data_IF_794736239682
#
_entry.id   IF_794736239682
#
_cell.length_a   1.000
_cell.length_b   1.000
_cell.length_c   1.000
_cell.angle_alpha   90.00
_cell.angle_beta   90.00
_cell.angle_gamma   90.00
#
_symmetry.space_group_name_H-M   'P 1'
#
loop_
_entity.id
_entity.type
_entity.pdbx_description
1 polymer ?
#
# COMPACT_ATOMS: atom_id res chain seq x y z
N UNK A 1 7.38 0.60 1.69
CA UNK A 1 7.32 0.11 3.31
C UNK A 1 7.06 -2.00 3.17
N UNK A 2 5.79 -2.40 2.46
CA UNK A 2 5.69 -3.60 2.93
C UNK A 2 6.52 -4.45 1.95
N UNK A 3 7.61 -3.67 1.12
CA UNK A 3 8.27 -4.78 -0.13
C UNK A 3 9.71 -4.76 0.96
N UNK A 4 9.67 -3.77 1.35
CA UNK A 4 11.17 -3.26 2.46
C UNK A 4 11.55 -4.19 3.66
N UNK A 5 10.20 -4.67 3.90
CA UNK A 5 9.95 -5.39 5.23
C UNK A 5 10.09 -6.92 4.87
N UNK A 6 9.91 -7.35 3.60
CA UNK A 6 10.34 -8.69 3.28
C UNK A 6 12.06 -8.27 2.33
N UNK A 7 12.46 -7.69 1.88
CA UNK A 7 13.68 -7.37 1.64
C UNK A 7 14.42 -7.57 2.75
N UNK A 8 14.42 -6.59 3.94
CA UNK A 8 14.73 -7.11 5.70
C UNK A 8 15.18 -7.78 6.14
N UNK A 9 13.81 -8.58 5.91
CA UNK A 9 13.78 -10.03 6.89
C UNK A 9 14.42 -11.03 5.87
N UNK A 10 14.51 -11.25 4.14
CA UNK A 10 15.04 -12.10 3.68
C UNK A 10 16.77 -12.11 3.50
N UNK A 11 16.94 -10.60 3.30
CA UNK A 11 18.67 -10.52 3.63
C UNK A 11 19.32 -10.91 5.15
N UNK A 12 18.40 -10.76 6.05
CA UNK A 12 19.13 -11.09 7.42
C UNK A 12 18.92 -12.52 7.63
N UNK A 13 17.94 -13.65 6.73
CA UNK A 13 17.82 -14.79 7.21
C UNK A 13 19.34 -15.30 6.18
N UNK A 14 19.32 -14.61 4.75
CA UNK A 14 20.57 -15.51 3.82
C UNK A 14 22.21 -14.90 4.58
N UNK A 15 21.70 -13.67 5.54
CA UNK A 15 23.23 -13.07 6.06
C UNK A 15 23.69 -14.47 7.16
N UNK A 16 22.49 -14.54 7.94
CA UNK A 16 21.96 -15.99 9.02
C UNK A 16 22.68 -17.23 8.36
N UNK A 17 22.84 -17.30 7.24
CA UNK A 17 22.83 -18.73 6.67
C UNK A 17 21.53 -19.55 6.81
N UNK A 18 20.66 -19.33 7.50
CA UNK A 18 19.29 -19.78 8.33
C UNK A 18 18.17 -20.60 6.39
N UNK A 19 18.65 -19.53 5.26
CA UNK A 19 18.13 -19.78 4.05
C UNK A 19 19.04 -20.00 3.38
N UNK A 20 19.24 -20.89 2.29
CA UNK A 20 20.50 -20.59 1.51
C UNK A 20 19.98 -21.12 -0.33
N UNK A 21 19.08 -21.31 -0.34
CA UNK A 21 18.53 -21.34 -1.72
C UNK A 21 17.83 -19.77 -2.03
N UNK A 22 17.75 -19.56 -3.25
CA UNK A 22 16.90 -18.39 -3.56
C UNK A 22 15.66 -17.97 -3.07
N UNK A 23 15.90 -16.44 -2.47
CA UNK A 23 14.84 -15.82 -2.09
C UNK A 23 13.86 -15.37 -2.73
N UNK A 24 12.61 -15.34 -2.76
CA UNK A 24 12.00 -14.07 -3.75
C UNK A 24 10.78 -13.76 -2.76
N UNK A 25 11.04 -12.34 -2.70
CA UNK A 25 10.19 -11.34 -1.65
C UNK A 25 9.29 -10.91 -3.17
N UNK A 26 7.79 -10.82 -2.03
CA UNK A 26 6.61 -10.66 -3.28
C UNK A 26 6.39 -8.86 -3.32
N UNK A 27 6.48 -8.24 -4.05
CA UNK A 27 6.01 -7.05 -4.17
C UNK A 27 4.49 -6.46 -4.08
N UNK A 28 4.19 -6.41 -2.57
CA UNK A 28 2.74 -6.53 -2.64
C UNK A 28 1.74 -5.08 -2.61
N UNK A 29 2.88 -4.14 -2.65
CA UNK A 29 2.14 -2.77 -3.16
C UNK A 29 2.86 -2.31 -4.06
N UNK A 30 2.94 -1.11 -4.76
CA UNK A 30 3.56 -0.15 -5.35
C UNK A 30 4.17 0.74 -4.73
N UNK A 31 5.28 1.65 -5.05
CA UNK A 31 6.03 2.65 -3.93
C UNK A 31 4.93 4.08 -3.35
N UNK A 32 4.24 4.43 -4.88
CA UNK A 32 3.26 5.56 -4.95
C UNK A 32 1.95 5.26 -3.98
N UNK A 33 1.79 4.03 -3.39
CA UNK A 33 0.67 3.82 -2.37
C UNK A 33 0.95 4.34 -1.21
N UNK A 34 2.34 5.03 -0.80
CA UNK A 34 2.83 5.04 0.20
C UNK A 34 4.09 6.09 0.42
N UNK A 35 3.60 7.50 -0.37
CA UNK A 35 4.34 8.59 -0.76
C UNK A 35 5.19 8.64 0.22
N UNK A 36 4.59 8.81 1.86
CA UNK A 36 4.94 9.91 2.92
C UNK A 36 6.36 8.86 3.22
N UNK A 37 6.25 7.68 3.15
CA UNK A 37 7.40 6.60 4.10
C UNK A 37 8.49 6.79 2.81
N UNK A 38 8.11 6.64 1.38
CA UNK A 38 8.99 7.00 0.80
C UNK A 38 9.83 8.42 0.63
N UNK A 39 9.40 9.44 0.85
CA UNK A 39 9.41 10.61 0.58
C UNK A 39 10.36 11.05 2.01
N UNK A 40 10.11 10.25 3.16
CA UNK A 40 10.78 10.10 4.73
C UNK A 40 12.06 9.64 4.50
N UNK A 41 12.25 8.45 3.59
CA UNK A 41 13.39 7.12 3.83
C UNK A 41 14.23 8.02 2.57
N UNK A 42 13.45 8.47 1.42
CA UNK A 42 14.82 9.05 0.50
C UNK A 42 14.63 10.07 -0.12
N UNK A 43 13.96 11.13 0.78
CA UNK A 43 14.69 12.88 0.42
C UNK A 43 13.34 13.36 -0.79
N UNK A 44 12.49 12.49 -1.64
CA UNK A 44 12.18 12.44 -2.53
C UNK A 44 11.26 11.27 -2.77
N UNK A 45 10.10 11.90 -3.51
CA UNK A 45 8.40 10.79 -3.92
C UNK A 45 8.87 10.44 -5.13
N UNK A 46 8.43 9.05 -5.68
CA UNK A 46 8.28 8.30 -6.64
C UNK A 46 7.63 9.06 -7.93
N UNK A 47 7.92 8.77 -9.37
CA UNK A 47 6.67 8.80 -10.02
C UNK A 47 5.94 8.07 -9.98
N UNK A 48 4.33 8.66 -10.68
CA UNK A 48 3.02 8.15 -10.57
C UNK A 48 3.01 6.72 -11.44
N UNK A 49 2.48 5.93 -11.89
CA UNK A 49 2.17 5.43 -13.26
C UNK A 49 1.44 6.24 -13.60
N UNK A 50 1.17 6.56 -15.55
CA UNK A 50 0.36 7.45 -16.05
C UNK A 50 -1.06 7.13 -16.31
N UNK A 51 -1.32 5.99 -15.82
CA UNK A 51 -3.05 6.00 -16.09
C UNK A 51 -3.47 6.18 -14.30
N UNK A 52 -3.02 6.54 -13.37
CA UNK A 52 -3.16 7.18 -12.20
C UNK A 52 -3.01 8.55 -12.36
N UNK A 53 -2.75 9.39 -13.21
CA UNK A 53 -1.84 10.62 -13.10
C UNK A 53 -3.34 11.84 -12.82
N UNK A 54 -3.32 12.34 -11.51
CA UNK A 54 -4.37 13.04 -11.71
C UNK A 54 -5.58 12.80 -11.06
N UNK A 55 -5.46 11.57 -10.73
CA UNK A 55 -6.53 10.43 -9.78
C UNK A 55 -7.59 11.12 -8.18
N UNK A 56 -6.49 12.02 -7.76
CA UNK A 56 -6.78 12.70 -6.51
C UNK A 56 -7.54 14.00 -6.72
N UNK A 57 -7.62 14.75 -7.92
CA UNK A 57 -8.53 15.59 -8.23
C UNK A 57 -9.46 15.26 -8.79
N UNK A 58 -10.42 14.00 -9.57
CA UNK A 58 -11.39 13.88 -9.80
C UNK A 58 -11.92 13.53 -8.48
N UNK A 59 -13.51 14.55 -9.29
CA UNK A 59 -14.61 14.33 -7.73
C UNK A 59 -14.29 12.64 -7.22
N UNK A 60 -15.19 12.78 -5.94
CA UNK A 60 -15.55 11.32 -5.29
C UNK A 60 -16.30 11.73 -4.66
N UNK A 61 -16.89 10.33 -4.99
CA UNK A 61 -18.20 9.55 -4.49
C UNK A 61 -18.32 8.69 -3.37
N UNK A 62 -18.53 9.97 -2.16
CA UNK A 62 -18.31 9.23 -0.65
C UNK A 62 -19.70 9.80 0.18
N UNK A 63 -20.37 8.75 0.67
CA UNK A 63 -21.02 8.55 1.65
C UNK A 63 -20.57 8.44 3.21
N UNK A 64 -21.09 9.41 3.46
CA UNK A 64 -20.76 9.11 5.12
C UNK A 64 -21.97 8.71 6.60
N UNK A 65 -21.02 7.45 6.74
CA UNK A 65 -22.03 7.03 7.90
C UNK A 65 -21.31 6.81 9.22
N UNK A 66 -22.59 7.18 10.36
CA UNK A 66 -21.84 6.60 11.63
C UNK A 66 -21.46 5.14 11.84
N UNK A 67 -20.24 4.85 12.92
CA UNK A 67 -20.43 3.58 12.79
C UNK A 67 -21.40 2.61 13.77
N UNK A 68 -22.40 2.57 12.54
CA UNK A 68 -23.86 1.78 13.13
C UNK A 68 -23.79 0.59 11.86
N UNK A 69 -24.04 -0.71 12.54
CA UNK A 69 -24.51 -1.75 11.43
C UNK A 69 -25.89 -1.47 10.99
N UNK A 70 -26.63 -0.69 11.42
CA UNK A 70 -28.35 -1.06 10.77
C UNK A 70 -28.42 -0.10 10.18
N UNK A 71 -27.51 1.10 10.23
CA UNK A 71 -27.37 2.44 9.15
C UNK A 71 -26.40 1.75 7.84
N UNK A 72 -25.30 0.83 7.90
CA UNK A 72 -25.02 0.09 7.10
C UNK A 72 -26.13 -1.05 6.04
N UNK A 73 -26.69 -1.30 6.44
CA UNK A 73 -27.38 -2.78 5.69
C UNK A 73 -28.45 -1.74 5.34
N UNK A 74 -29.36 -0.15 5.70
CA UNK A 74 -30.06 0.34 5.49
C UNK A 74 -29.67 1.05 4.02
N UNK A 75 -28.14 1.38 4.08
CA UNK A 75 -27.81 1.81 3.02
C UNK A 75 -27.41 0.96 1.70
N UNK A 76 -26.91 -0.32 2.02
CA UNK A 76 -26.89 -2.00 1.87
C UNK A 76 -28.55 -1.89 0.45
N UNK A 77 -29.34 -1.65 1.45
CA UNK A 77 -30.93 -2.26 0.83
C UNK A 77 -31.55 -1.33 0.14
N UNK A 78 -30.65 0.15 -0.14
CA UNK A 78 -31.38 1.24 -0.79
C UNK A 78 -30.75 1.66 -2.31
N UNK A 79 -29.66 1.17 -2.28
CA UNK A 79 -28.65 1.88 -3.47
C UNK A 79 -28.09 0.19 -4.23
#
# INVERSE_FOLDING_TARGET
PHTADGVKVARDLLAAAEVTEPVIVLETALPVKFSATIVEALGHDVPRPERFAGIEDLPRRVLALPNDADALKRLIATH
#
